data_IF_573048313777
#
_entry.id   IF_573048313777
#
_cell.length_a   1.000
_cell.length_b   1.000
_cell.length_c   1.000
_cell.angle_alpha   90.00
_cell.angle_beta   90.00
_cell.angle_gamma   90.00
#
_symmetry.space_group_name_H-M   'P 1'
#
loop_
_entity.id
_entity.type
_entity.pdbx_description
1 polymer ?
#
# COMPACT_ATOMS: atom_id res chain seq x y z
N UNK A 1 1.85 -35.72 -0.96
CA UNK A 1 2.39 -34.50 -0.91
C UNK A 1 2.52 -33.07 -0.18
N UNK A 2 0.73 -33.37 0.40
CA UNK A 2 0.31 -32.68 1.44
C UNK A 2 1.03 -31.47 1.47
N UNK A 3 0.50 -29.92 1.44
CA UNK A 3 0.83 -28.89 1.70
C UNK A 3 1.17 -28.57 3.13
N UNK A 4 0.35 -29.22 4.06
CA UNK A 4 0.43 -29.62 5.54
C UNK A 4 1.72 -29.91 5.51
N UNK A 5 2.67 -30.70 5.26
CA UNK A 5 3.96 -31.26 5.34
C UNK A 5 4.66 -30.21 5.34
N UNK A 6 4.60 -29.68 4.14
CA UNK A 6 5.34 -28.05 3.38
C UNK A 6 5.57 -27.26 4.65
N UNK A 7 4.13 -26.90 4.63
CA UNK A 7 3.78 -25.95 6.13
C UNK A 7 4.22 -25.88 7.63
N UNK A 8 4.85 -27.38 7.95
CA UNK A 8 5.17 -27.73 9.11
C UNK A 8 7.03 -27.69 8.87
N UNK A 9 7.09 -28.17 7.70
CA UNK A 9 8.71 -28.12 7.96
C UNK A 9 9.03 -27.02 7.77
N UNK A 10 8.59 -26.15 6.95
CA UNK A 10 8.76 -24.66 6.58
C UNK A 10 8.58 -23.44 7.47
N UNK A 11 7.81 -23.72 9.12
CA UNK A 11 6.59 -23.05 9.71
C UNK A 11 7.36 -21.54 9.90
N UNK A 12 8.67 -21.75 10.34
CA UNK A 12 9.51 -20.47 10.51
C UNK A 12 9.93 -19.66 9.51
N UNK A 13 10.28 -19.85 8.48
CA UNK A 13 10.35 -19.48 7.12
C UNK A 13 9.11 -18.59 6.64
N UNK A 14 7.89 -19.81 7.03
CA UNK A 14 6.53 -19.35 6.85
C UNK A 14 6.20 -17.56 7.54
N UNK A 15 6.45 -18.09 8.98
CA UNK A 15 6.48 -17.07 9.95
C UNK A 15 7.04 -15.16 9.84
N UNK A 16 8.43 -15.78 9.11
CA UNK A 16 9.18 -14.84 9.38
C UNK A 16 8.48 -14.23 8.07
N UNK A 17 8.26 -14.29 6.64
CA UNK A 17 7.39 -13.62 5.24
C UNK A 17 6.50 -12.96 5.63
N UNK A 18 5.77 -13.61 6.72
CA UNK A 18 4.47 -13.07 7.39
C UNK A 18 4.59 -11.88 8.30
N UNK A 19 5.59 -11.74 9.27
CA UNK A 19 6.12 -10.81 9.60
C UNK A 19 6.81 -9.58 9.23
N UNK A 20 7.54 -9.61 8.06
CA UNK A 20 7.76 -8.98 6.65
C UNK A 20 6.70 -8.27 6.22
N UNK A 21 6.02 -9.15 5.96
CA UNK A 21 4.22 -8.48 5.21
C UNK A 21 3.71 -7.30 6.14
N UNK A 22 3.63 -7.85 7.54
CA UNK A 22 3.08 -6.99 7.91
C UNK A 22 3.49 -6.28 8.88
N UNK A 23 5.09 -5.73 8.73
CA UNK A 23 5.99 -4.82 9.01
C UNK A 23 5.32 -3.65 7.93
N UNK A 24 5.45 -4.42 6.44
CA UNK A 24 5.39 -3.27 5.41
C UNK A 24 4.07 -2.88 5.56
N UNK A 25 2.88 -3.58 5.64
CA UNK A 25 1.81 -2.79 6.23
C UNK A 25 1.86 -2.04 6.89
N UNK A 26 2.31 -2.67 8.07
CA UNK A 26 2.43 -1.26 9.34
C UNK A 26 2.60 -0.19 8.99
N UNK A 27 3.95 -0.28 8.31
CA UNK A 27 4.38 1.26 7.72
C UNK A 27 3.93 1.90 6.73
N UNK A 28 3.14 1.17 5.87
CA UNK A 28 2.25 2.08 4.97
C UNK A 28 1.32 2.48 5.29
N UNK A 29 0.37 1.68 6.32
CA UNK A 29 -0.74 2.16 6.66
C UNK A 29 -0.45 3.63 8.15
N UNK A 30 0.83 3.42 8.75
CA UNK A 30 1.13 4.58 9.70
C UNK A 30 1.14 5.24 9.00
N UNK A 31 1.88 5.67 7.33
CA UNK A 31 2.07 6.95 6.68
C UNK A 31 0.50 7.02 6.48
N UNK A 32 -0.48 6.23 5.47
CA UNK A 32 -1.81 6.87 5.53
C UNK A 32 -2.25 7.19 6.97
N UNK A 33 -2.52 6.96 7.70
CA UNK A 33 -3.03 7.44 8.82
C UNK A 33 -2.67 9.12 9.08
N UNK A 34 -1.53 9.28 9.14
CA UNK A 34 -0.53 10.44 9.69
C UNK A 34 -0.95 11.29 8.54
N UNK A 35 -1.39 11.18 6.97
CA UNK A 35 -1.63 11.96 6.08
C UNK A 35 -3.12 12.19 5.88
N UNK A 36 -3.79 10.60 5.67
CA UNK A 36 -5.06 10.68 5.32
C UNK A 36 -6.21 11.17 6.55
N UNK A 37 -5.70 11.30 8.06
CA UNK A 37 -6.61 11.50 8.68
C UNK A 37 -6.69 13.05 8.82
N UNK A 38 -5.86 13.87 8.42
CA UNK A 38 -5.53 15.51 8.36
C UNK A 38 -6.09 15.97 6.71
N UNK A 39 -6.19 15.03 6.04
CA UNK A 39 -6.73 15.19 4.96
C UNK A 39 -8.42 15.03 4.87
N UNK A 40 -9.06 13.83 5.23
CA UNK A 40 -10.25 13.76 5.98
C UNK A 40 -10.58 14.54 6.64
N UNK A 41 -10.29 15.09 7.75
CA UNK A 41 -10.15 16.21 8.75
C UNK A 41 -10.64 17.81 7.79
N UNK A 42 -9.53 18.00 6.40
CA UNK A 42 -9.58 19.15 5.99
C UNK A 42 -10.95 19.30 5.32
N UNK A 43 -11.15 17.99 4.63
CA UNK A 43 -12.30 18.63 3.66
C UNK A 43 -13.35 18.36 4.53
N UNK A 44 -13.67 18.19 5.77
CA UNK A 44 -14.71 18.44 6.14
C UNK A 44 -15.02 20.39 6.43
N UNK A 45 -13.69 21.07 6.76
CA UNK A 45 -13.87 22.43 6.87
C UNK A 45 -14.19 23.09 5.36
N UNK A 46 -13.40 22.20 4.20
CA UNK A 46 -13.24 22.66 3.11
C UNK A 46 -13.76 21.75 1.94
N UNK A 47 -15.39 21.68 1.99
CA UNK A 47 -15.50 21.06 0.87
C UNK A 47 -15.55 21.06 -0.42
N UNK A 48 -14.95 22.38 -1.03
CA UNK A 48 -14.26 22.03 -2.29
C UNK A 48 -13.35 21.42 -2.55
N UNK A 49 -12.49 20.78 -1.86
CA UNK A 49 -11.21 19.91 -1.57
C UNK A 49 -11.83 18.27 -1.41
N UNK A 50 -12.83 18.49 -1.25
CA UNK A 50 -13.52 17.02 -1.12
C UNK A 50 -13.60 16.10 -2.85
N UNK A 51 -14.10 16.89 -3.84
CA UNK A 51 -13.98 16.63 -4.66
C UNK A 51 -12.65 16.00 -5.50
N UNK A 52 -11.05 16.75 -5.27
CA UNK A 52 -10.50 16.66 -5.39
C UNK A 52 -9.18 15.12 -5.18
N UNK A 53 -9.70 15.61 -3.97
CA UNK A 53 -9.41 14.67 -3.31
C UNK A 53 -10.33 13.34 -3.17
N UNK A 54 -11.11 12.91 -3.27
CA UNK A 54 -11.49 11.68 -3.05
C UNK A 54 -11.71 11.45 -5.03
N UNK A 55 -11.40 12.00 -5.56
CA UNK A 55 -11.62 12.02 -6.88
C UNK A 55 -10.20 11.31 -7.45
N UNK A 56 -8.98 11.57 -6.82
CA UNK A 56 -7.61 11.07 -7.33
C UNK A 56 -7.38 9.55 -6.32
N UNK A 57 -7.80 9.30 -5.16
CA UNK A 57 -8.37 8.51 -4.46
C UNK A 57 -9.13 7.33 -5.29
N UNK A 58 -10.04 7.38 -5.96
CA UNK A 58 -10.59 6.39 -6.33
C UNK A 58 -10.37 6.36 -7.66
N UNK A 59 -9.25 7.48 -8.24
CA UNK A 59 -8.82 6.80 -9.50
C UNK A 59 -7.65 5.88 -9.40
N UNK A 60 -6.97 6.14 -8.32
CA UNK A 60 -6.09 4.81 -8.15
C UNK A 60 -6.49 3.60 -7.50
N UNK A 61 -7.86 3.37 -6.53
CA UNK A 61 -8.32 2.02 -6.56
C UNK A 61 -8.66 1.65 -8.03
N UNK A 62 -8.91 2.24 -9.24
CA UNK A 62 -9.21 1.69 -9.95
C UNK A 62 -8.53 1.06 -11.06
N UNK A 63 -7.26 1.37 -10.96
CA UNK A 63 -5.54 0.95 -11.29
C UNK A 63 -5.71 -0.70 -10.45
N UNK A 64 -5.68 -1.60 -11.66
CA UNK A 64 -5.57 -2.95 -10.56
C UNK A 64 -4.12 -3.02 -9.93
N UNK A 65 -4.19 -3.69 -9.08
CA UNK A 65 -2.54 -3.61 -7.84
C UNK A 65 -1.45 -4.39 -8.80
N UNK A 66 -1.85 -5.13 -9.86
CA UNK A 66 -0.38 -5.75 -11.15
C UNK A 66 0.00 -4.30 -11.78
N UNK A 67 -0.92 -3.57 -12.54
CA UNK A 67 -0.24 -2.48 -13.34
C UNK A 67 -0.28 -1.70 -12.53
N UNK A 68 -0.81 -1.11 -11.43
CA UNK A 68 0.22 0.15 -10.21
C UNK A 68 1.55 -0.93 -10.12
N UNK A 69 2.01 -1.84 -9.82
CA UNK A 69 3.35 -2.41 -9.85
C UNK A 69 3.73 -2.49 -10.89
N UNK A 70 3.57 -2.09 -12.20
CA UNK A 70 4.62 -2.26 -13.55
C UNK A 70 4.37 -0.90 -13.78
N UNK A 71 3.26 0.09 -13.16
CA UNK A 71 3.87 1.52 -13.71
C UNK A 71 5.43 2.23 -12.31
N UNK A 72 5.00 1.24 -11.38
CA UNK A 72 6.05 1.63 -10.34
C UNK A 72 7.83 1.00 -10.55
N UNK A 73 7.55 0.10 -11.47
CA UNK A 73 8.86 -0.21 -11.87
C UNK A 73 10.12 0.87 -12.16
N UNK A 74 9.24 1.20 -13.50
CA UNK A 74 9.86 2.15 -14.49
C UNK A 74 10.33 3.31 -13.72
N UNK A 75 9.23 4.02 -12.89
CA UNK A 75 9.36 5.21 -12.16
C UNK A 75 10.08 4.92 -10.88
N UNK A 76 10.27 3.80 -9.96
CA UNK A 76 11.35 4.12 -8.89
C UNK A 76 12.79 3.21 -9.24
N UNK A 77 12.69 2.46 -10.40
CA UNK A 77 13.95 2.45 -10.92
C UNK A 77 14.91 3.65 -11.73
N UNK A 78 14.14 4.60 -11.69
CA UNK A 78 15.52 5.77 -11.79
C UNK A 78 16.02 6.12 -10.76
N UNK A 79 15.54 5.85 -9.67
CA UNK A 79 16.31 5.92 -8.04
C UNK A 79 17.31 4.31 -8.00
N UNK A 80 17.15 3.28 -8.53
CA UNK A 80 17.71 1.93 -8.61
C UNK A 80 16.95 0.83 -7.53
N UNK A 81 15.28 1.77 -7.35
CA UNK A 81 14.63 0.74 -6.55
C UNK A 81 13.21 0.67 -6.82
N UNK A 82 13.23 -0.14 -8.00
CA UNK A 82 12.41 -0.04 -9.33
C UNK A 82 11.28 -1.51 -8.12
N UNK A 83 11.84 -2.45 -7.61
CA UNK A 83 11.25 -3.71 -7.13
C UNK A 83 11.85 -3.47 -5.69
N UNK A 84 10.74 -4.23 -4.67
CA UNK A 84 11.13 -4.13 -3.25
C UNK A 84 10.41 -3.31 -2.33
N UNK A 85 10.57 -2.86 -0.77
CA UNK A 85 10.18 -2.22 0.09
C UNK A 85 9.38 -1.02 -0.75
N UNK A 86 10.23 -0.12 -1.63
CA UNK A 86 9.90 1.23 -1.56
C UNK A 86 8.62 0.71 -2.70
N UNK A 87 8.46 0.43 -3.60
CA UNK A 87 7.09 0.19 -4.66
C UNK A 87 5.66 -0.03 -3.53
N UNK A 88 6.35 -1.54 -2.77
CA UNK A 88 5.48 -2.46 -1.95
C UNK A 88 4.27 -1.41 -0.90
N UNK A 89 5.40 -0.43 -0.64
CA UNK A 89 4.67 0.26 0.69
C UNK A 89 3.70 1.44 -0.16
N UNK A 90 4.61 1.64 -0.94
CA UNK A 90 3.94 2.67 -2.37
C UNK A 90 2.67 2.54 -2.20
N UNK A 91 2.41 1.33 -2.94
CA UNK A 91 0.83 0.57 -3.84
C UNK A 91 0.24 0.53 -2.14
N UNK A 92 0.41 0.14 -1.14
CA UNK A 92 -0.17 -0.21 0.26
C UNK A 92 -0.93 1.18 0.75
N UNK A 93 0.10 1.82 0.70
CA UNK A 93 -0.32 3.47 1.00
C UNK A 93 -1.14 3.91 0.05
N UNK A 94 -1.10 4.19 -1.05
CA UNK A 94 -1.96 4.64 -2.03
C UNK A 94 -3.07 4.12 -2.02
N UNK A 95 -3.60 2.58 -1.88
CA UNK A 95 -4.42 2.25 -1.60
C UNK A 95 -5.54 2.47 -0.75
N UNK A 96 -4.58 2.41 0.29
CA UNK A 96 -5.25 2.76 1.92
C UNK A 96 -5.50 4.02 2.09
N UNK A 97 -5.44 5.27 1.33
CA UNK A 97 -5.00 6.63 1.48
C UNK A 97 -7.47 6.87 1.42
N UNK A 98 -7.96 6.29 0.11
CA UNK A 98 -9.55 6.04 0.13
C UNK A 98 -10.03 6.21 1.22
N UNK A 99 -9.96 4.97 2.03
CA UNK A 99 -10.65 4.23 2.92
C UNK A 99 -10.31 5.29 4.12
N UNK A 100 -9.34 5.72 4.22
CA UNK A 100 -8.84 6.54 5.66
C UNK A 100 -9.31 8.22 5.53
N UNK A 101 -9.32 8.59 4.49
CA UNK A 101 -9.84 10.04 4.28
C UNK A 101 -11.32 10.47 4.29
#
# INVERSE_FOLDING_TARGET
MDTLHYIIDNWGYLASLTFQHLWLVALAVGFAIVIGVPLGILIVRFKWLATPILGLATIVLTIPSIALFGLMIPLFSMIGQGIGVLPAVTAVFLYSLLPIV
#
